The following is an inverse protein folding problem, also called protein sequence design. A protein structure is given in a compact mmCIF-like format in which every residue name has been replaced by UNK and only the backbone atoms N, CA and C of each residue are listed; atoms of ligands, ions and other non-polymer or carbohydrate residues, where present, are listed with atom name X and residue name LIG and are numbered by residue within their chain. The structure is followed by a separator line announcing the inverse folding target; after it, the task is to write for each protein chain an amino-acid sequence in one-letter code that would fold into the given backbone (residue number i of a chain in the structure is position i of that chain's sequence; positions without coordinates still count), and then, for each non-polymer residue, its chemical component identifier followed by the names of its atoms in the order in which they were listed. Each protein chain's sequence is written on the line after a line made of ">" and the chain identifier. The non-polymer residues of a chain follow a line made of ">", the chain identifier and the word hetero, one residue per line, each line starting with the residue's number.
data_IF_807733771723
#
_entry.id   IF_807733771723
#
_cell.length_a   1.000
_cell.length_b   1.000
_cell.length_c   1.000
_cell.angle_alpha   90.00
_cell.angle_beta   90.00
_cell.angle_gamma   90.00
#
_symmetry.space_group_name_H-M   'P 1'
#
loop_
_entity.id
_entity.type
_entity.pdbx_description
1 polymer ?
#
# COMPACT_ATOMS: atom_id res chain seq x y z
N UNK A 1 15.53 23.19 -5.13
CA UNK A 1 14.77 22.01 -5.14
C UNK A 1 14.31 21.68 -4.49
N UNK A 2 12.95 21.43 -4.86
CA UNK A 2 11.59 20.85 -3.69
C UNK A 2 12.12 19.09 -3.77
N UNK A 3 12.14 19.06 -1.49
CA UNK A 3 12.16 17.54 -1.66
C UNK A 3 10.84 17.02 -1.97
N UNK A 4 11.12 15.77 -2.34
CA UNK A 4 10.12 15.34 -2.54
C UNK A 4 9.85 13.87 -1.15
N UNK A 5 8.74 14.26 -0.60
CA UNK A 5 8.53 13.33 0.64
C UNK A 5 7.59 12.14 0.44
N UNK A 6 7.32 11.73 -0.28
CA UNK A 6 6.19 10.42 -0.48
C UNK A 6 6.54 10.05 -2.03
N UNK A 7 6.79 8.47 -1.79
CA UNK A 7 6.33 7.72 -3.35
C UNK A 7 5.23 6.19 -3.05
N UNK A 8 4.71 6.27 -4.27
CA UNK A 8 3.91 5.33 -4.10
C UNK A 8 4.44 3.81 -5.30
N UNK A 9 4.48 2.90 -4.60
CA UNK A 9 4.73 1.70 -5.35
C UNK A 9 4.11 0.63 -4.69
N UNK A 10 3.52 0.13 -5.84
CA UNK A 10 2.34 -0.99 -6.29
C UNK A 10 2.61 -2.29 -6.61
N UNK A 11 2.17 -3.21 -6.99
CA UNK A 11 1.90 -4.56 -7.47
C UNK A 11 0.37 -4.74 -7.62
N UNK A 12 0.30 -5.16 -8.97
CA UNK A 12 -1.59 -5.37 -9.12
C UNK A 12 -1.58 -6.55 -9.89
N UNK A 13 -2.32 -7.37 -10.18
CA UNK A 13 -2.36 -8.65 -10.65
C UNK A 13 -3.93 -8.45 -11.47
N UNK A 14 -5.23 -8.19 -10.76
CA UNK A 14 -5.84 -7.82 -12.24
C UNK A 14 -6.36 -6.87 -12.37
N UNK A 15 -5.44 -5.14 -11.54
CA UNK A 15 -6.02 -3.93 -11.65
C UNK A 15 -6.44 -3.32 -10.29
N UNK A 16 -6.60 -4.16 -9.61
CA UNK A 16 -7.77 -3.58 -8.32
C UNK A 16 -6.69 -2.93 -7.30
N UNK A 17 -5.40 -3.44 -6.81
CA UNK A 17 -4.70 -2.91 -6.10
C UNK A 17 -3.86 -1.18 -6.92
N UNK A 18 -4.13 -1.40 -8.23
CA UNK A 18 -3.58 -0.05 -9.32
C UNK A 18 -4.94 1.17 -8.77
N UNK A 19 -6.12 0.40 -8.39
CA UNK A 19 -6.95 1.71 -8.33
C UNK A 19 -6.50 2.06 -7.30
N UNK A 20 -6.48 1.42 -6.32
CA UNK A 20 -6.06 2.23 -4.97
C UNK A 20 -4.96 2.92 -5.17
N UNK A 21 -3.95 2.60 -5.80
CA UNK A 21 -2.69 3.27 -6.08
C UNK A 21 -3.27 4.87 -6.53
N UNK A 22 -3.50 5.08 -7.80
CA UNK A 22 -4.76 5.59 -8.05
C UNK A 22 -5.02 6.86 -7.42
N UNK A 23 -6.05 6.53 -6.78
CA UNK A 23 -6.77 7.13 -5.23
C UNK A 23 -5.95 7.54 -4.56
N UNK A 24 -5.02 6.92 -3.76
CA UNK A 24 -3.90 7.70 -3.45
C UNK A 24 -3.19 8.77 -3.68
N UNK A 25 -2.73 8.76 -5.28
CA UNK A 25 -1.71 9.85 -6.22
C UNK A 25 -3.03 10.89 -6.13
N UNK A 26 -3.67 10.93 -6.42
CA UNK A 26 -4.90 11.49 -6.59
C UNK A 26 -5.30 12.50 -5.08
N UNK A 27 -4.67 12.03 -4.32
CA UNK A 27 -5.46 12.19 -2.99
C UNK A 27 -4.16 13.63 -1.91
N UNK A 28 -3.01 13.11 -2.64
CA UNK A 28 -1.97 13.59 -2.37
C UNK A 28 -1.45 14.55 -2.93
N UNK A 29 -0.53 15.87 -2.27
CA UNK A 29 0.27 16.49 -3.23
C UNK A 29 0.98 15.63 -4.47
N UNK A 30 0.74 16.60 -5.30
CA UNK A 30 1.64 15.79 -6.61
C UNK A 30 2.89 16.07 -7.18
N UNK A 31 3.17 17.42 -6.36
CA UNK A 31 4.57 17.70 -6.46
C UNK A 31 5.69 17.29 -5.63
N UNK A 32 4.80 16.63 -4.79
CA UNK A 32 5.79 16.30 -3.94
C UNK A 32 5.36 14.20 -3.97
N UNK A 33 4.92 14.32 -4.93
CA UNK A 33 5.52 12.65 -5.09
C UNK A 33 6.87 12.27 -6.20
N UNK A 34 7.58 11.37 -5.47
CA UNK A 34 8.69 11.22 -6.11
C UNK A 34 8.77 9.51 -7.15
N UNK A 35 8.49 9.21 -7.06
CA UNK A 35 7.94 7.96 -7.91
C UNK A 35 6.15 7.38 -7.39
N UNK A 36 5.71 7.20 -8.46
CA UNK A 36 4.55 6.34 -8.47
C UNK A 36 4.66 5.00 -10.12
N UNK A 37 4.33 4.12 -9.34
CA UNK A 37 4.39 2.97 -10.24
C UNK A 37 4.44 1.36 -9.75
N UNK A 38 4.76 1.00 -10.44
CA UNK A 38 4.96 -0.47 -9.85
C UNK A 38 5.91 -0.93 -9.31
N UNK A 39 6.14 -1.85 -8.43
CA UNK A 39 7.27 -2.30 -7.87
C UNK A 39 8.71 -2.75 -8.72
N UNK A 40 9.77 -2.33 -8.26
CA UNK A 40 10.52 -2.67 -9.25
C UNK A 40 12.05 -2.71 -8.16
N UNK A 41 13.12 -2.98 -8.75
CA UNK A 41 14.33 -3.37 -8.10
C UNK A 41 15.07 -1.89 -7.39
N UNK A 42 14.86 -0.93 -8.10
CA UNK A 42 14.99 0.41 -7.39
C UNK A 42 14.07 1.40 -6.18
N UNK A 43 14.50 1.27 -5.42
CA UNK A 43 13.67 1.79 -3.76
C UNK A 43 13.97 3.06 -3.74
N UNK A 44 12.72 3.75 -3.77
CA UNK A 44 12.80 5.53 -3.81
C UNK A 44 13.58 5.80 -2.64
N UNK A 45 14.05 6.87 -2.63
CA UNK A 45 14.96 7.25 -1.30
C UNK A 45 13.76 8.19 -0.50
N UNK A 46 12.54 8.25 -1.03
CA UNK A 46 12.05 9.41 -0.22
C UNK A 46 11.58 8.28 1.48
N UNK A 47 11.59 8.95 2.23
CA UNK A 47 10.75 8.57 3.67
C UNK A 47 9.77 7.71 3.86
N UNK A 48 8.72 8.35 3.42
CA UNK A 48 7.45 7.49 3.29
C UNK A 48 6.94 7.11 1.82
N UNK A 49 6.57 6.09 2.03
CA UNK A 49 6.78 4.80 1.11
C UNK A 49 4.89 4.18 1.45
N UNK A 50 4.17 4.75 -0.02
CA UNK A 50 2.84 3.70 0.16
C UNK A 50 3.12 2.46 -0.55
N UNK A 51 3.11 1.49 -0.24
CA UNK A 51 3.22 0.31 -0.46
C UNK A 51 2.03 -0.38 -0.89
N UNK A 52 1.82 -0.73 -2.00
CA UNK A 52 0.81 -1.50 -2.52
C UNK A 52 0.34 -3.16 -2.62
N UNK A 53 -0.14 -3.68 -2.47
CA UNK A 53 -0.32 -5.29 -2.72
C UNK A 53 -1.41 -5.96 -2.77
N UNK A 54 -1.12 -7.41 -3.93
CA UNK A 54 -2.15 -8.21 -3.70
C UNK A 54 -2.23 -9.07 -3.15
N UNK A 55 -3.19 -10.11 -2.50
CA UNK A 55 -2.58 -10.84 -1.98
C UNK A 55 -2.81 -12.51 -2.32
N UNK A 56 -1.63 -13.40 -2.03
CA UNK A 56 -1.76 -14.65 -2.67
C UNK A 56 -1.68 -15.31 -1.72
N UNK A 57 -2.23 -16.19 -1.16
CA UNK A 57 -2.14 -17.06 -0.34
C UNK A 57 -2.84 -16.68 1.10
N UNK A 58 -2.97 -15.58 1.36
CA UNK A 58 -2.80 -15.17 2.32
C UNK A 58 -1.56 -14.45 3.54
N UNK A 59 -1.03 -13.96 1.88
CA UNK A 59 0.26 -12.90 2.11
C UNK A 59 0.44 -12.27 0.59
N UNK A 60 1.04 -11.42 0.70
CA UNK A 60 1.06 -10.06 -0.18
C UNK A 60 1.88 -11.32 -1.62
N UNK A 61 1.85 -10.30 -2.50
CA UNK A 61 2.17 -10.96 -3.66
C UNK A 61 4.11 -10.93 -3.20
N UNK A 62 4.39 -11.95 -4.41
CA UNK A 62 6.41 -12.43 -3.39
C UNK A 62 6.67 -10.83 -4.32
N UNK A 63 6.69 -9.94 -5.48
CA UNK A 63 7.51 -8.77 -5.44
C UNK A 63 7.30 -7.73 -4.39
N UNK A 64 6.12 -7.64 -3.58
CA UNK A 64 6.17 -6.56 -2.87
C UNK A 64 7.03 -7.03 -0.97
N UNK A 65 6.66 -8.49 -1.34
CA UNK A 65 7.43 -9.10 -0.29
C UNK A 65 8.94 -8.92 -0.24
N UNK A 66 9.40 -9.11 -1.28
CA UNK A 66 10.48 -9.00 -1.97
C UNK A 66 11.27 -7.13 -1.75
N UNK A 67 10.09 -6.58 -2.16
CA UNK A 67 10.86 -5.24 -1.83
C UNK A 67 10.44 -4.50 -0.62
N UNK A 68 9.81 -5.10 0.57
CA UNK A 68 9.57 -4.72 1.95
C UNK A 68 11.27 -5.40 2.36
N UNK A 69 11.51 -6.12 2.12
CA UNK A 69 12.46 -7.11 2.91
C UNK A 69 13.60 -6.19 2.82
N UNK A 70 13.92 -5.09 1.72
CA UNK A 70 14.99 -3.86 1.54
C UNK A 70 14.78 -3.19 2.49
N UNK A 71 13.81 -2.55 2.51
CA UNK A 71 13.53 -1.40 2.89
C UNK A 71 14.06 -1.45 4.71
N UNK A 72 14.70 -0.20 4.85
CA UNK A 72 14.85 0.02 6.34
C UNK A 72 14.51 1.80 6.57
N UNK A 73 14.85 2.15 7.72
CA UNK A 73 14.51 3.37 8.13
C UNK A 73 13.45 3.98 7.54
N UNK A 74 12.16 3.20 7.12
CA UNK A 74 11.23 4.00 6.58
C UNK A 74 10.11 4.12 6.78
N UNK A 75 9.24 5.23 6.89
CA UNK A 75 7.66 4.93 7.16
C UNK A 75 7.14 4.41 6.04
N UNK A 76 6.21 3.47 6.34
CA UNK A 76 5.65 2.84 5.80
C UNK A 76 3.82 2.67 5.82
N UNK A 77 3.36 2.89 4.45
CA UNK A 77 2.03 2.71 4.79
C UNK A 77 1.25 1.83 3.85
N UNK A 78 0.92 0.43 4.19
CA UNK A 78 0.44 -0.66 3.76
C UNK A 78 -0.84 -0.65 3.14
N UNK A 79 -1.25 -0.80 1.72
CA UNK A 79 -2.62 -1.07 1.14
C UNK A 79 -2.96 -2.54 0.49
N UNK A 80 -3.55 -2.87 0.42
CA UNK A 80 -3.76 -4.63 -0.20
C UNK A 80 -5.12 -4.77 -0.46
N UNK A 81 -4.95 -5.49 -1.80
CA UNK A 81 -6.33 -6.06 -2.14
C UNK A 81 -6.35 -7.51 -2.12
N UNK A 82 -7.75 -8.39 -1.47
CA UNK A 82 -7.81 -9.41 -1.52
C UNK A 82 -8.92 -10.09 -2.14
N UNK A 83 -8.76 -11.24 -2.79
CA UNK A 83 -10.20 -11.68 -3.82
C UNK A 83 -11.17 -11.92 -2.83
N UNK A 84 -11.25 -12.63 -2.49
CA UNK A 84 -12.57 -12.45 -1.11
C UNK A 84 -11.93 -12.36 0.36
N UNK A 85 -12.71 -12.80 1.15
CA UNK A 85 -13.23 -13.04 2.31
C UNK A 85 -13.64 -11.38 3.06
N UNK A 86 -13.18 -10.38 2.92
CA UNK A 86 -13.87 -9.38 3.16
C UNK A 86 -14.18 -9.25 4.46
N UNK A 87 -13.79 -9.91 5.93
CA UNK A 87 -13.48 -9.73 6.93
C UNK A 87 -12.49 -8.77 7.69
N UNK A 88 -12.34 -8.08 8.88
CA UNK A 88 -11.68 -7.15 9.69
C UNK A 88 -10.98 -8.78 10.24
N UNK A 89 -11.54 -9.46 10.69
CA UNK A 89 -10.38 -10.92 11.28
C UNK A 89 -9.27 -11.38 9.95
N UNK A 90 -9.96 -11.61 8.69
CA UNK A 90 -9.25 -11.68 8.11
C UNK A 90 -8.10 -10.94 7.30
N UNK A 91 -8.21 -9.72 7.31
CA UNK A 91 -7.82 -8.45 6.68
C UNK A 91 -6.29 -8.33 7.62
N UNK A 92 -6.38 -8.08 9.11
CA UNK A 92 -5.43 -8.28 9.74
C UNK A 92 -4.78 -9.43 10.12
N UNK A 93 -5.21 -10.56 9.77
CA UNK A 93 -4.05 -11.79 9.65
C UNK A 93 -3.36 -11.58 8.47
N UNK A 94 -4.03 -10.90 7.60
CA UNK A 94 -2.79 -11.24 6.04
C UNK A 94 -2.02 -9.83 6.57
N UNK A 95 -2.25 -8.62 7.00
CA UNK A 95 -1.45 -7.61 7.71
C UNK A 95 -0.36 -8.49 8.39
N UNK A 96 -0.82 -8.98 9.17
CA UNK A 96 0.39 -9.14 10.39
C UNK A 96 1.02 -10.22 9.05
N UNK A 97 0.86 -10.74 8.94
CA UNK A 97 1.81 -11.90 7.83
C UNK A 97 2.74 -10.82 7.05
N UNK A 98 2.25 -9.77 6.18
CA UNK A 98 3.20 -9.10 5.55
C UNK A 98 3.87 -8.04 6.37
N UNK A 99 3.71 -8.17 7.68
CA UNK A 99 4.38 -7.19 8.53
C UNK A 99 5.62 -7.88 8.71
N UNK A 100 5.37 -8.92 9.00
CA UNK A 100 6.39 -10.22 9.08
C UNK A 100 7.96 -10.06 8.27
N UNK A 101 7.91 -9.56 7.05
CA UNK A 101 9.11 -8.80 6.19
C UNK A 101 9.45 -7.94 6.17
N UNK A 102 8.90 -6.78 7.13
CA UNK A 102 9.08 -5.30 7.19
C UNK A 102 9.98 -5.40 8.75
N UNK A 103 11.41 -5.08 8.12
CA UNK A 103 12.51 -4.56 9.32
C UNK A 103 12.21 -3.67 10.31
N UNK A 104 12.53 -3.97 11.86
CA UNK A 104 11.93 -3.34 12.82
C UNK A 104 12.31 -1.82 12.99
N UNK A 105 13.39 -1.23 12.18
CA UNK A 105 14.00 0.22 11.72
C UNK A 105 12.48 0.91 11.05
N UNK A 106 11.98 -0.08 10.40
CA UNK A 106 10.70 0.74 9.42
C UNK A 106 9.65 1.16 10.75
N UNK A 107 8.54 2.12 10.41
CA UNK A 107 8.17 2.30 10.91
C UNK A 107 6.17 2.06 10.01
N UNK A 108 5.29 1.74 10.35
CA UNK A 108 4.08 1.36 9.74
C UNK A 108 2.84 2.42 10.20
N UNK A 109 3.30 3.07 9.55
CA UNK A 109 2.45 4.44 9.99
C UNK A 109 0.77 4.36 9.71
N UNK A 110 0.47 3.68 8.62
CA UNK A 110 -0.95 2.98 8.55
C UNK A 110 -1.13 2.04 7.63
N UNK A 111 -2.40 1.59 7.13
CA UNK A 111 -2.67 0.45 6.84
C UNK A 111 -3.62 0.64 6.40
N UNK A 112 -4.27 -0.50 5.15
CA UNK A 112 -5.80 -0.42 4.50
C UNK A 112 -6.29 -1.78 3.79
N UNK A 113 -7.21 -2.27 3.80
CA UNK A 113 -7.71 -3.65 3.12
C UNK A 113 -8.60 -3.32 2.28
N UNK A 114 -8.54 -4.07 1.47
CA UNK A 114 -10.23 -3.76 0.68
C UNK A 114 -10.47 -5.22 -0.21
N UNK A 115 -11.87 -5.67 -0.14
CA UNK A 115 -11.64 -6.87 -1.33
C UNK A 115 -11.63 -6.66 -2.55
N UNK A 116 -11.18 -6.86 -3.35
CA UNK A 116 -11.35 -7.12 -4.88
C UNK A 116 -11.41 -5.69 -5.29
N UNK A 117 -12.25 -5.14 -5.84
CA UNK A 117 -12.84 -3.94 -6.45
C UNK A 117 -13.26 -3.04 -4.99
N UNK A 118 -12.78 -1.81 -4.70
CA UNK A 118 -12.46 -0.69 -4.24
C UNK A 118 -14.51 -0.17 -4.45
N UNK A 119 -15.18 -0.43 -3.53
CA UNK A 119 -15.94 0.20 -3.73
C UNK A 119 -16.25 1.88 -3.80
N UNK A 120 -17.04 2.84 -4.67
CA UNK A 120 -16.63 4.06 -4.58
C UNK A 120 -16.60 5.10 -4.01
N UNK A 121 -17.83 4.53 -2.64
CA UNK A 121 -17.60 5.39 -1.31
C UNK A 121 -16.42 5.48 -0.59
N UNK A 122 -15.57 4.11 -0.55
CA UNK A 122 -14.82 4.55 0.05
C UNK A 122 -13.96 5.27 -0.73
N UNK A 123 -13.68 5.59 -2.18
CA UNK A 123 -12.86 5.89 -2.70
C UNK A 123 -12.75 7.73 -2.68
N UNK A 124 -14.07 8.11 -1.88
CA UNK A 124 -14.25 9.25 -1.58
C UNK A 124 -14.26 9.51 -0.50
N UNK A 125 -14.11 8.36 0.63
CA UNK A 125 -13.77 8.72 1.92
C UNK A 125 -12.10 8.88 2.32
N UNK A 126 -11.93 7.98 1.35
CA UNK A 126 -9.77 7.89 0.96
C UNK A 126 -9.26 9.58 0.94
N UNK A 127 -9.67 10.49 0.48
CA UNK A 127 -9.50 11.73 0.20
C UNK A 127 -9.61 12.24 0.76
N UNK A 128 -10.17 12.60 2.12
CA UNK A 128 -10.65 13.77 3.25
C UNK A 128 -10.31 12.70 4.57
N UNK A 129 -10.36 11.31 4.71
CA UNK A 129 -10.17 10.74 5.93
C UNK A 129 -8.73 9.95 6.18
N UNK A 130 -8.72 9.27 7.17
CA UNK A 130 -7.62 8.00 7.16
C UNK A 130 -8.72 7.46 6.08
N UNK A 131 -8.12 6.65 5.65
CA UNK A 131 -7.81 5.40 5.24
C UNK A 131 -8.69 4.04 5.53
N UNK A 132 -10.32 4.42 5.62
CA UNK A 132 -11.04 3.49 5.99
C UNK A 132 -11.89 2.90 5.71
N UNK A 133 -12.29 1.96 5.01
CA UNK A 133 -13.15 1.41 4.13
C UNK A 133 -13.98 0.72 5.08
N UNK A 134 -15.53 0.72 5.26
CA UNK A 134 -16.96 0.15 6.05
C UNK A 134 -16.29 -1.15 5.48
N UNK A 135 -15.99 -2.19 6.29
CA UNK A 135 -16.13 -3.35 5.39
C UNK A 135 -17.02 -4.29 6.20
#
# INVERSE_FOLDING_TARGET
>A
MKNKKYSIVYSSLTGNTKVLADAIHEALPQDECEYFGVSDTVIPSSELLYIGFWTDKGNADTKTLQLLSQLKNKQIFLFGTAGFGGSDIYFRKILSQVKQFIDASNVIVGEYMCQGRMPQSCLLYTSKKRWSCAS
#
